data_IF_594923072483
#
_entry.id   IF_594923072483
#
_cell.length_a   1.000
_cell.length_b   1.000
_cell.length_c   1.000
_cell.angle_alpha   90.00
_cell.angle_beta   90.00
_cell.angle_gamma   90.00
#
_symmetry.space_group_name_H-M   'P 1'
#
loop_
_entity.id
_entity.type
_entity.pdbx_description
1 polymer ?
#
# COMPACT_ATOMS: atom_id res chain seq x y z
N UNK A 1 2.14 -8.31 -7.33
CA UNK A 1 1.75 -6.75 -7.58
C UNK A 1 2.51 -5.94 -7.76
N UNK A 2 2.02 -4.74 -8.81
CA UNK A 2 2.90 -3.64 -8.62
C UNK A 2 2.55 -2.53 -7.78
N UNK A 3 2.79 -1.28 -7.10
CA UNK A 3 2.54 -0.38 -6.58
C UNK A 3 3.64 0.53 -7.12
N UNK A 4 2.94 1.32 -8.23
CA UNK A 4 3.05 2.57 -8.49
C UNK A 4 3.01 3.88 -7.06
N UNK A 5 3.94 4.52 -7.03
CA UNK A 5 3.58 5.09 -5.75
C UNK A 5 4.36 7.29 -5.58
N UNK A 6 3.67 7.83 -5.53
CA UNK A 6 4.17 9.33 -5.48
C UNK A 6 5.64 9.28 -5.00
N UNK A 7 6.64 10.49 -5.42
CA UNK A 7 7.67 10.86 -5.15
C UNK A 7 7.98 10.49 -3.76
N UNK A 8 7.10 11.26 -2.48
CA UNK A 8 7.14 11.64 -1.50
C UNK A 8 7.17 10.02 -1.02
N UNK A 9 6.71 9.19 -1.44
CA UNK A 9 6.31 7.71 -0.93
C UNK A 9 7.98 7.08 -1.60
N UNK A 10 7.98 7.32 -2.64
CA UNK A 10 9.33 6.60 -3.03
C UNK A 10 10.61 7.08 -2.23
N UNK A 11 10.91 8.10 -2.08
CA UNK A 11 11.88 8.51 -0.67
C UNK A 11 11.93 8.27 0.51
N UNK A 12 10.99 7.04 0.63
CA UNK A 12 10.65 6.52 2.38
C UNK A 12 11.19 5.36 2.10
N UNK A 13 11.25 4.14 0.78
CA UNK A 13 11.10 2.97 0.11
C UNK A 13 12.71 2.84 0.25
N UNK A 14 13.55 1.82 0.54
CA UNK A 14 14.10 1.55 0.31
C UNK A 14 14.78 0.73 -1.31
N UNK A 15 13.81 0.68 -1.79
CA UNK A 15 14.02 0.87 -3.14
C UNK A 15 12.90 0.44 -4.08
N UNK A 16 13.09 1.22 -5.28
CA UNK A 16 12.05 1.97 -6.00
C UNK A 16 12.79 1.44 -7.58
N UNK A 17 11.96 0.77 -8.29
CA UNK A 17 11.89 0.46 -9.65
C UNK A 17 12.23 2.25 -10.66
N UNK A 18 13.39 1.99 -11.39
CA UNK A 18 13.37 3.36 -12.31
C UNK A 18 12.46 3.25 -13.79
N UNK A 19 12.72 1.89 -13.65
CA UNK A 19 12.13 1.45 -14.91
C UNK A 19 10.20 0.87 -14.61
N UNK A 20 9.27 0.71 -15.48
CA UNK A 20 7.92 0.08 -15.22
C UNK A 20 8.27 -1.19 -15.45
N UNK A 21 7.84 -1.70 -14.56
CA UNK A 21 7.69 -3.77 -14.15
C UNK A 21 6.34 -3.50 -14.60
N UNK A 22 6.90 -4.98 -15.74
CA UNK A 22 5.61 -5.51 -15.95
C UNK A 22 4.47 -6.09 -15.31
N UNK A 23 3.08 -5.96 -15.67
CA UNK A 23 2.09 -6.81 -14.93
C UNK A 23 1.48 -7.48 -14.91
N UNK A 24 2.05 -8.37 -13.97
CA UNK A 24 2.01 -10.16 -13.92
C UNK A 24 1.14 -10.46 -12.79
N UNK A 25 1.16 -9.49 -12.20
CA UNK A 25 0.38 -10.62 -10.60
C UNK A 25 -1.40 -10.21 -10.92
N UNK A 26 -2.18 -11.25 -11.01
CA UNK A 26 -3.56 -11.27 -10.20
C UNK A 26 -3.94 -10.53 -9.42
N UNK A 27 -3.21 -9.69 -8.65
CA UNK A 27 -3.80 -8.62 -7.61
C UNK A 27 -3.54 -7.44 -8.36
N UNK A 28 -3.28 -7.41 -9.35
CA UNK A 28 -3.15 -5.80 -10.44
C UNK A 28 -2.50 -5.36 -9.59
N UNK A 29 -2.57 -3.84 -10.59
CA UNK A 29 -1.20 -2.46 -9.84
C UNK A 29 -2.40 -1.62 -8.88
N UNK A 30 -1.26 -0.74 -8.31
CA UNK A 30 -1.86 0.05 -7.21
C UNK A 30 -0.94 1.20 -7.06
N UNK A 31 -1.55 2.15 -6.67
CA UNK A 31 -1.19 3.51 -6.41
C UNK A 31 -0.80 3.64 -4.77
N UNK A 32 0.22 3.92 -4.44
CA UNK A 32 0.37 4.23 -3.10
C UNK A 32 0.88 5.97 -2.70
N UNK A 33 0.20 6.40 -2.06
CA UNK A 33 -0.09 7.74 -1.33
C UNK A 33 0.94 8.17 -0.14
N UNK A 34 1.54 9.21 -0.07
CA UNK A 34 1.97 9.32 1.47
C UNK A 34 1.14 10.32 2.07
N UNK A 35 0.12 10.30 2.73
CA UNK A 35 -0.81 11.14 3.25
C UNK A 35 -0.71 11.51 5.46
N UNK A 36 -0.47 12.59 5.18
CA UNK A 36 -0.85 13.13 6.94
C UNK A 36 -1.72 14.00 7.57
N UNK A 37 -2.42 12.59 8.23
CA UNK A 37 -3.52 13.09 8.96
C UNK A 37 -3.47 12.70 10.76
N UNK A 38 -3.82 13.77 10.79
CA UNK A 38 -3.79 14.37 12.55
C UNK A 38 -2.65 14.22 12.95
N UNK A 39 -1.11 14.92 12.37
CA UNK A 39 0.38 15.02 12.22
C UNK A 39 0.61 14.03 12.51
N UNK A 40 0.02 13.10 11.80
CA UNK A 40 0.56 11.08 11.84
C UNK A 40 0.80 10.99 10.45
N UNK A 41 2.05 10.63 9.83
CA UNK A 41 2.65 10.23 8.33
C UNK A 41 1.73 8.49 8.25
N UNK A 42 0.92 8.65 6.79
CA UNK A 42 -0.10 7.26 7.07
C UNK A 42 0.39 7.19 5.61
N UNK A 43 0.49 5.81 4.78
CA UNK A 43 0.03 5.26 3.39
C UNK A 43 -1.34 5.11 3.12
N UNK A 44 -1.70 5.36 2.04
CA UNK A 44 -3.01 5.06 1.44
C UNK A 44 -2.46 4.02 -0.08
N UNK A 45 -3.30 2.69 0.01
CA UNK A 45 -2.92 1.77 -1.67
C UNK A 45 -4.17 2.28 -2.54
N UNK A 46 -4.60 2.34 -3.38
CA UNK A 46 -5.64 2.44 -4.30
C UNK A 46 -4.84 1.46 -5.33
N UNK A 47 -6.45 0.72 -5.50
CA UNK A 47 -6.42 -0.21 -6.59
C UNK A 47 -6.77 0.50 -7.89
N UNK A 48 -6.05 -0.04 -9.01
CA UNK A 48 -6.10 0.78 -10.31
C UNK A 48 -7.58 0.85 -10.90
N UNK A 49 -7.63 -0.40 -11.28
CA UNK A 49 -8.94 -0.70 -11.51
C UNK A 49 -10.24 -0.76 -11.13
N UNK A 50 -10.54 -0.96 -9.77
CA UNK A 50 -11.58 -1.43 -8.57
C UNK A 50 -11.92 -0.27 -7.78
N UNK A 51 -10.61 1.06 -6.94
CA UNK A 51 -10.57 1.91 -6.16
C UNK A 51 -10.17 1.26 -5.04
N UNK A 52 -10.73 -0.23 -5.05
CA UNK A 52 -10.22 -0.48 -3.82
C UNK A 52 -9.46 -0.05 -2.54
N UNK A 53 -9.51 0.46 -1.51
CA UNK A 53 -8.52 1.71 -0.85
C UNK A 53 -7.81 0.73 0.27
N UNK A 54 -6.67 0.42 0.22
CA UNK A 54 -5.95 0.50 1.80
C UNK A 54 -5.49 1.58 2.84
N UNK A 55 -5.54 1.45 3.73
CA UNK A 55 -4.80 2.30 4.81
C UNK A 55 -4.37 2.28 5.87
N UNK A 56 -3.17 2.48 5.79
CA UNK A 56 -2.15 1.82 6.92
C UNK A 56 -1.43 3.60 7.84
N UNK A 57 -2.43 3.50 8.99
CA UNK A 57 -2.17 4.83 10.27
C UNK A 57 -0.82 4.38 10.56
N UNK A 58 -0.19 5.65 11.03
CA UNK A 58 0.63 5.68 11.53
C UNK A 58 1.93 5.02 11.07
N UNK A 59 2.69 5.40 9.80
CA UNK A 59 3.61 4.62 9.03
C UNK A 59 4.86 5.00 9.66
N UNK A 60 5.55 3.95 9.78
CA UNK A 60 6.69 3.86 10.62
C UNK A 60 8.30 3.28 9.62
N UNK A 61 9.20 3.60 10.22
CA UNK A 61 10.10 2.82 8.90
C UNK A 61 10.58 1.49 8.61
N UNK A 62 10.28 0.55 10.01
CA UNK A 62 9.39 -0.71 9.24
C UNK A 62 8.63 -0.88 8.51
N UNK A 63 7.69 -0.48 8.19
CA UNK A 63 6.86 -0.15 7.34
C UNK A 63 6.63 -0.16 5.94
N UNK A 64 8.26 0.59 5.77
CA UNK A 64 8.53 1.22 4.75
C UNK A 64 10.01 0.32 4.15
N UNK A 65 10.65 -0.55 5.04
CA UNK A 65 11.66 -1.67 4.54
C UNK A 65 11.11 -2.95 4.28
N UNK A 66 9.79 -3.41 5.22
CA UNK A 66 9.76 -4.47 4.62
C UNK A 66 8.16 -4.04 3.86
N UNK A 67 7.91 -3.00 3.16
CA UNK A 67 6.33 -2.81 2.47
C UNK A 67 6.25 -3.82 1.58
N UNK A 68 6.92 -4.71 0.33
CA UNK A 68 6.36 -5.97 -0.52
C UNK A 68 6.84 -6.50 0.68
N UNK A 69 7.59 -7.22 1.45
CA UNK A 69 7.55 -8.62 1.53
C UNK A 69 6.83 -9.08 2.54
N UNK A 70 6.25 -7.82 3.62
CA UNK A 70 4.94 -8.51 4.67
C UNK A 70 3.90 -7.36 4.82
N UNK A 71 4.61 -6.20 4.91
CA UNK A 71 3.50 -5.15 5.43
C UNK A 71 1.98 -5.15 4.31
N UNK A 72 2.60 -4.69 3.16
CA UNK A 72 1.18 -4.60 1.96
C UNK A 72 0.25 -5.87 2.28
N UNK A 73 1.05 -7.16 2.43
CA UNK A 73 0.53 -8.25 2.55
C UNK A 73 -0.54 -8.59 3.48
N UNK A 74 0.22 -8.02 4.43
CA UNK A 74 -0.83 -8.38 5.93
C UNK A 74 -1.95 -7.20 5.94
N UNK A 75 -1.59 -5.86 5.27
CA UNK A 75 -2.79 -4.92 5.88
C UNK A 75 -3.99 -5.41 4.86
N UNK A 76 -3.58 -5.94 3.75
CA UNK A 76 -4.51 -6.74 2.21
C UNK A 76 -5.53 -7.49 2.99
N UNK A 77 -5.15 -8.63 3.78
CA UNK A 77 -5.54 -9.72 4.56
C UNK A 77 -6.40 -9.32 5.46
N UNK A 78 -6.01 -8.05 6.29
CA UNK A 78 -6.46 -7.70 7.81
C UNK A 78 -8.12 -7.07 7.08
N UNK A 79 -7.59 -6.17 6.33
CA UNK A 79 -8.53 -5.38 5.30
C UNK A 79 -9.75 -6.30 4.80
N UNK A 80 -9.36 -7.38 4.14
CA UNK A 80 -10.40 -7.93 3.53
C UNK A 80 -11.15 -9.01 4.88
N UNK A 81 -10.44 -9.14 5.50
CA UNK A 81 -10.97 -9.81 6.74
C UNK A 81 -11.79 -9.43 7.65
N UNK A 82 -11.67 -8.10 8.05
CA UNK A 82 -12.76 -7.14 8.37
C UNK A 82 -13.90 -6.57 7.55
N UNK A 83 -13.53 -6.59 6.28
CA UNK A 83 -14.92 -6.48 5.09
C UNK A 83 -15.70 -7.56 4.94
N UNK A 84 -15.05 -8.95 5.31
CA UNK A 84 -15.97 -9.87 5.41
C UNK A 84 -16.72 -10.26 6.84
N UNK A 85 -16.23 -9.07 7.84
CA UNK A 85 -17.42 -9.65 8.95
C UNK A 85 -18.80 -8.71 8.23
N UNK A 86 -19.74 -9.59 8.45
CA UNK A 86 -20.72 -9.25 8.17
C UNK A 86 -21.30 -8.91 9.66
N UNK A 87 -21.83 -7.42 9.68
CA UNK A 87 -22.35 -6.81 11.06
C UNK A 87 -23.70 -7.72 11.15
N UNK A 88 -23.79 -8.72 12.27
CA UNK A 88 -24.74 -9.57 12.49
C UNK A 88 -25.75 -8.49 13.68
#
# INVERSE_FOLDING_TARGET
MIIHCSKKLAAKLPDVSSMPLELTSPLGGWHGHLITLDRRQCAMFCHDATRYALFLPGLRKEHCTELGSKWFRQLYLATLAMSAVRLC
#
